data_IF_928081537714
#
_entry.id   IF_928081537714
#
_cell.length_a   1.000
_cell.length_b   1.000
_cell.length_c   1.000
_cell.angle_alpha   90.00
_cell.angle_beta   90.00
_cell.angle_gamma   90.00
#
_symmetry.space_group_name_H-M   'P 1'
#
loop_
_entity.id
_entity.type
_entity.pdbx_description
1 polymer ?
#
# COMPACT_ATOMS: atom_id res chain seq x y z
N UNK A 1 -0.44 -14.08 0.10
CA UNK A 1 0.29 -12.54 0.06
C UNK A 1 -1.26 -11.37 0.16
N UNK A 2 -1.96 -11.42 -0.75
CA UNK A 2 -3.44 -10.93 -0.83
C UNK A 2 -4.27 -11.89 0.49
N UNK A 3 -4.20 -12.62 1.19
CA UNK A 3 -5.30 -13.03 1.96
C UNK A 3 -4.20 -12.54 3.62
N UNK A 4 -3.37 -12.26 3.57
CA UNK A 4 -2.22 -11.68 4.81
C UNK A 4 -2.26 -10.43 4.89
N UNK A 5 -2.50 -9.34 3.29
CA UNK A 5 -2.98 -8.09 3.35
C UNK A 5 -4.39 -7.60 4.09
N UNK A 6 -5.71 -8.55 3.45
CA UNK A 6 -6.86 -8.44 4.06
C UNK A 6 -6.55 -8.82 5.55
N UNK A 7 -6.04 -9.83 6.51
CA UNK A 7 -6.17 -10.19 7.76
C UNK A 7 -5.44 -8.81 8.47
N UNK A 8 -4.62 -8.58 7.96
CA UNK A 8 -3.24 -7.39 8.62
C UNK A 8 -4.81 -6.29 8.93
N UNK A 9 -5.47 -5.77 7.46
CA UNK A 9 -6.25 -4.71 7.94
C UNK A 9 -7.50 -4.94 8.64
N UNK A 10 -7.82 -5.88 8.76
CA UNK A 10 -9.17 -6.56 9.34
C UNK A 10 -8.39 -6.47 11.03
N UNK A 11 -7.28 -6.89 11.30
CA UNK A 11 -6.45 -7.10 12.64
C UNK A 11 -6.63 -5.62 13.22
N UNK A 12 -5.93 -4.77 12.26
CA UNK A 12 -5.58 -3.16 12.59
C UNK A 12 -6.70 -2.59 12.91
N UNK A 13 -8.40 -3.00 12.28
CA UNK A 13 -9.80 -2.50 12.04
C UNK A 13 -9.80 -1.16 11.20
N UNK A 14 -9.33 -1.14 10.30
CA UNK A 14 -9.04 -0.24 9.15
C UNK A 14 -9.70 -0.29 7.94
N UNK A 15 -10.06 0.26 6.57
CA UNK A 15 -10.44 0.38 5.81
C UNK A 15 -9.13 0.39 4.61
N UNK A 16 -8.95 -0.70 3.74
CA UNK A 16 -8.01 -0.25 2.57
C UNK A 16 -8.17 0.24 1.55
N UNK A 17 -7.50 0.96 1.17
CA UNK A 17 -7.20 1.49 -0.48
C UNK A 17 -5.67 0.18 -1.06
N UNK A 18 -6.12 -0.97 -1.65
CA UNK A 18 -5.14 -1.89 -2.10
C UNK A 18 -5.19 -1.96 -3.85
N UNK A 19 -3.72 -1.25 -3.89
CA UNK A 19 -3.02 -1.77 -5.31
C UNK A 19 -2.80 -2.96 -5.83
N UNK A 20 -3.72 -3.68 -6.48
CA UNK A 20 -3.36 -4.80 -7.03
C UNK A 20 -2.26 -5.16 -7.67
N UNK A 21 -1.15 -4.46 -8.10
CA UNK A 21 -0.12 -4.08 -8.85
C UNK A 21 -0.44 -4.69 -10.24
N UNK A 22 0.75 -5.22 -10.85
CA UNK A 22 1.23 -5.60 -12.17
C UNK A 22 0.94 -7.20 -11.95
N UNK A 23 1.21 -7.64 -10.92
CA UNK A 23 0.94 -9.45 -10.34
C UNK A 23 -0.55 -9.59 -10.19
N UNK A 24 -1.50 -8.27 -9.86
CA UNK A 24 -2.61 -8.56 -9.60
C UNK A 24 -3.24 -9.53 -8.23
N UNK A 25 -3.93 -9.64 -7.51
CA UNK A 25 -4.72 -10.34 -6.40
C UNK A 25 -5.62 -11.27 -6.59
N UNK A 26 -4.79 -12.30 -5.61
CA UNK A 26 -5.40 -13.74 -6.15
C UNK A 26 -6.77 -13.74 -6.16
N UNK A 27 -6.98 -15.01 -6.46
CA UNK A 27 -8.87 -15.43 -7.07
C UNK A 27 -9.77 -15.34 -5.52
N UNK A 28 -9.55 -14.48 -4.32
CA UNK A 28 -9.93 -14.51 -3.60
C UNK A 28 -11.16 -13.22 -3.31
N UNK A 29 -12.22 -13.66 -2.92
CA UNK A 29 -13.74 -12.70 -1.92
C UNK A 29 -12.58 -11.60 -1.43
N UNK A 30 -13.01 -10.64 -1.99
CA UNK A 30 -12.61 -9.23 -1.50
C UNK A 30 -13.37 -8.29 -0.28
N UNK A 31 -13.00 -8.09 0.65
CA UNK A 31 -14.02 -7.89 1.98
C UNK A 31 -14.27 -6.36 1.62
N UNK A 32 -15.34 -6.29 2.03
CA UNK A 32 -16.45 -4.89 2.34
C UNK A 32 -15.66 -3.64 2.49
N UNK A 33 -14.04 -3.58 3.57
CA UNK A 33 -13.82 -3.21 4.16
C UNK A 33 -12.26 -2.32 3.06
N UNK A 34 -12.25 -3.05 2.10
CA UNK A 34 -11.00 -3.32 1.00
C UNK A 34 -11.89 -2.48 -0.85
N UNK A 35 -10.78 -1.81 -1.11
CA UNK A 35 -11.09 -0.86 -2.44
C UNK A 35 -10.04 -1.63 -3.07
N UNK A 36 -10.25 -2.22 -3.47
CA UNK A 36 -9.13 -2.73 -5.27
C UNK A 36 -8.95 -1.34 -5.98
N UNK A 37 -7.93 -0.79 -6.23
CA UNK A 37 -7.20 0.28 -6.96
C UNK A 37 -6.73 -0.14 -8.31
N UNK A 38 -7.15 0.67 -9.38
CA UNK A 38 -5.83 1.11 -10.60
C UNK A 38 -4.95 1.84 -10.23
N UNK A 39 -4.29 2.11 -11.46
CA UNK A 39 -3.52 3.28 -11.67
C UNK A 39 -4.54 4.66 -11.05
N UNK A 40 -3.34 4.86 -10.52
CA UNK A 40 -3.70 6.50 -9.83
C UNK A 40 -1.93 7.18 -9.47
N UNK A 41 -2.60 8.61 -9.35
CA UNK A 41 -1.68 9.74 -9.06
C UNK A 41 -0.98 9.84 -7.55
N UNK A 42 -0.31 8.94 -6.91
CA UNK A 42 0.28 8.88 -5.77
C UNK A 42 0.08 10.06 -5.08
N UNK A 43 0.40 11.33 -5.43
CA UNK A 43 0.45 12.67 -4.25
C UNK A 43 -1.31 12.71 -4.18
N UNK A 44 -2.18 12.50 -5.26
CA UNK A 44 -3.33 13.03 -4.83
C UNK A 44 -3.86 12.05 -4.07
N UNK A 45 -3.72 11.02 -4.04
CA UNK A 45 -4.27 9.55 -3.14
C UNK A 45 -3.34 9.93 -1.83
N UNK A 46 -1.76 9.78 -1.89
CA UNK A 46 -1.43 9.91 -0.50
C UNK A 46 -1.98 11.26 0.67
N UNK A 47 -2.34 12.08 -0.11
CA UNK A 47 -2.99 13.42 0.25
C UNK A 47 -4.92 12.90 1.25
N UNK A 48 -4.83 11.91 1.00
CA UNK A 48 -6.55 11.55 1.38
C UNK A 48 -6.23 9.57 2.39
N UNK A 49 -5.01 9.65 2.29
CA UNK A 49 -4.76 8.42 3.76
C UNK A 49 -4.21 8.34 4.51
N UNK A 50 -4.74 8.13 5.70
CA UNK A 50 -3.77 7.99 6.84
C UNK A 50 -2.67 7.60 6.90
N UNK A 51 -2.06 6.94 6.22
CA UNK A 51 -0.47 5.94 6.16
C UNK A 51 -0.47 5.14 4.56
N UNK A 52 0.62 4.79 4.69
CA UNK A 52 1.07 4.25 3.29
C UNK A 52 1.52 2.74 4.00
N UNK A 53 1.61 1.62 3.16
CA UNK A 53 2.07 0.40 3.01
C UNK A 53 2.70 0.40 1.76
N UNK A 54 3.92 0.30 1.97
CA UNK A 54 4.39 -0.07 -0.04
C UNK A 54 5.72 -1.05 0.60
N UNK A 55 6.49 -0.83 -1.07
CA UNK A 55 7.75 -1.80 -1.12
C UNK A 55 9.24 -1.45 -0.83
N UNK A 56 8.71 0.13 -0.98
CA UNK A 56 9.98 0.84 -0.55
C UNK A 56 11.15 1.29 -1.69
N UNK A 57 10.10 1.75 -2.94
CA UNK A 57 10.98 1.71 -4.55
C UNK A 57 10.64 2.94 -3.94
N UNK A 58 11.61 4.26 -4.57
CA UNK A 58 12.08 5.41 -4.35
C UNK A 58 11.37 6.50 -4.62
N UNK A 59 10.39 6.52 -5.83
CA UNK A 59 9.62 7.02 -5.96
C UNK A 59 8.37 7.10 -5.07
N UNK A 60 7.65 6.48 -5.06
CA UNK A 60 6.88 5.86 -3.91
C UNK A 60 7.01 6.27 -2.48
N UNK A 61 8.08 6.30 -1.75
CA UNK A 61 8.94 6.61 -1.02
C UNK A 61 9.01 8.02 -0.94
N UNK A 62 9.52 9.02 -1.74
CA UNK A 62 9.54 10.52 -1.68
C UNK A 62 8.07 10.80 -2.08
N UNK A 63 7.65 10.65 -2.72
CA UNK A 63 5.75 10.59 -2.29
C UNK A 63 5.24 10.51 -0.84
N UNK A 64 5.20 9.86 -0.24
CA UNK A 64 4.97 9.25 0.90
C UNK A 64 5.65 10.52 1.93
N UNK A 65 6.79 10.62 2.25
CA UNK A 65 7.46 11.43 3.15
C UNK A 65 7.10 12.62 2.40
N UNK A 66 7.11 13.45 1.16
CA UNK A 66 6.24 14.71 0.75
C UNK A 66 5.08 15.20 1.38
N UNK A 67 4.00 14.06 1.28
CA UNK A 67 2.85 14.28 1.97
C UNK A 67 2.61 13.99 3.07
N UNK A 68 3.89 13.88 3.97
CA UNK A 68 3.77 13.44 5.46
C UNK A 68 3.09 12.71 5.70
N UNK A 69 2.58 11.48 5.26
CA UNK A 69 1.62 10.36 5.55
C UNK A 69 3.03 9.51 6.56
N UNK A 70 2.50 8.92 7.83
CA UNK A 70 3.33 7.64 8.24
C UNK A 70 3.53 5.95 7.53
N UNK A 71 4.52 6.03 7.14
CA UNK A 71 4.85 5.13 5.86
C UNK A 71 5.57 3.64 6.38
N UNK A 72 5.04 2.86 6.18
CA UNK A 72 5.60 1.33 6.29
C UNK A 72 6.28 0.66 5.41
N UNK A 73 7.49 0.55 5.23
CA UNK A 73 8.39 0.29 4.08
C UNK A 73 8.07 -1.35 3.97
N UNK A 74 7.81 -2.45 3.00
CA UNK A 74 7.87 -4.14 3.18
C UNK A 74 9.31 -4.57 1.96
N UNK A 75 10.28 -4.31 2.57
CA UNK A 75 11.36 -4.39 1.01
C UNK A 75 11.29 -5.68 0.84
N UNK A 76 11.45 -6.29 -0.82
CA UNK A 76 11.73 -7.21 -1.29
C UNK A 76 13.12 -7.15 -2.17
N UNK A 77 13.36 -6.27 -2.61
CA UNK A 77 14.59 -6.06 -3.97
C UNK A 77 15.19 -4.54 -4.35
N UNK A 78 16.21 -5.10 -4.83
CA UNK A 78 17.02 -3.46 -5.51
C UNK A 78 17.15 -2.46 -3.84
N UNK A 79 17.03 -1.36 -4.17
CA UNK A 79 17.38 -0.31 -3.02
C UNK A 79 16.10 -0.07 -2.45
N UNK A 80 15.35 -0.97 -2.43
CA UNK A 80 14.35 -0.87 -1.09
C UNK A 80 14.90 -1.00 0.57
N UNK A 81 15.79 -1.94 0.82
CA UNK A 81 16.04 -1.72 2.30
C UNK A 81 16.99 -0.84 2.38
N UNK A 82 17.24 0.29 1.99
CA UNK A 82 17.55 1.50 1.77
C UNK A 82 16.88 2.47 2.82
N UNK A 83 15.54 2.31 2.45
CA UNK A 83 14.26 2.81 3.05
C UNK A 83 13.29 3.08 4.42
N UNK A 84 14.24 1.67 5.12
CA UNK A 84 13.41 1.15 6.61
C UNK A 84 14.11 1.85 7.65
#
# INVERSE_FOLDING_TARGET
MTELIFDATAQASVRAVVSAGWGGLGGVTIPDHIHILGNVPHDWLFSRVSAVVHHGGAGTTAVGLRMGRPTVVVPFFGDQPFWV
#
